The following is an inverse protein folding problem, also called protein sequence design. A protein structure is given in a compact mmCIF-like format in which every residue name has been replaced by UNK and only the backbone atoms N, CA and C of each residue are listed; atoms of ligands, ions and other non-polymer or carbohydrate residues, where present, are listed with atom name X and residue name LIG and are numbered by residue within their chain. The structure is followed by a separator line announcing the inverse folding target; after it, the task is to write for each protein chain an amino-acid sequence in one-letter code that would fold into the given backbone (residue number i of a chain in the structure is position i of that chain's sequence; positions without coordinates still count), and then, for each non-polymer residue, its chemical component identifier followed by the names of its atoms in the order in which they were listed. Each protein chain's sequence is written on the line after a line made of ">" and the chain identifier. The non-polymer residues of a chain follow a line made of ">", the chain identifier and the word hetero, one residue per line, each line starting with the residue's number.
data_IF_067095919127
#
_entry.id   IF_067095919127
#
_cell.length_a   1.000
_cell.length_b   1.000
_cell.length_c   1.000
_cell.angle_alpha   90.00
_cell.angle_beta   90.00
_cell.angle_gamma   90.00
#
_symmetry.space_group_name_H-M   'P 1'
#
loop_
_entity.id
_entity.type
_entity.pdbx_description
1 polymer ?
#
# COMPACT_ATOMS: atom_id res chain seq x y z
N UNK A 1 -37.27 -26.75 -27.97
CA UNK A 1 -36.26 -26.35 -27.17
C UNK A 1 -36.26 -25.16 -26.85
N UNK A 2 -36.63 -24.55 -25.17
CA UNK A 2 -36.76 -23.32 -24.44
C UNK A 2 -35.69 -22.56 -24.56
N UNK A 3 -35.88 -20.82 -24.92
CA UNK A 3 -34.96 -20.25 -24.93
C UNK A 3 -34.49 -19.65 -23.60
N UNK A 4 -33.65 -19.43 -23.02
CA UNK A 4 -33.38 -18.69 -21.22
C UNK A 4 -34.07 -17.29 -21.03
N UNK A 5 -34.34 -17.18 -19.89
CA UNK A 5 -35.35 -16.15 -19.53
C UNK A 5 -33.86 -15.11 -18.58
N UNK A 6 -33.73 -13.94 -19.28
CA UNK A 6 -32.80 -12.75 -19.09
C UNK A 6 -33.63 -11.81 -18.97
N UNK A 7 -34.85 -11.31 -18.88
CA UNK A 7 -35.30 -10.07 -18.47
C UNK A 7 -36.39 -9.96 -17.52
N UNK A 8 -35.97 -9.65 -16.38
CA UNK A 8 -36.65 -9.30 -15.42
C UNK A 8 -36.31 -7.65 -14.85
N UNK A 9 -37.21 -6.95 -15.94
CA UNK A 9 -37.33 -5.46 -15.87
C UNK A 9 -37.65 -5.21 -14.04
N UNK A 10 -37.07 -4.55 -13.51
CA UNK A 10 -37.54 -4.19 -12.02
C UNK A 10 -38.55 -2.82 -12.06
N UNK A 11 -39.80 -3.17 -11.72
CA UNK A 11 -41.09 -2.37 -10.93
C UNK A 11 -40.91 -0.71 -11.28
N UNK A 12 -40.05 -0.16 -12.18
CA UNK A 12 -40.65 1.22 -12.00
C UNK A 12 -41.57 1.76 -13.75
N UNK A 13 -41.99 0.74 -14.41
CA UNK A 13 -42.97 1.07 -15.55
C UNK A 13 -44.20 0.56 -15.65
N UNK A 14 -44.45 0.72 -14.67
CA UNK A 14 -46.39 0.93 -14.65
C UNK A 14 -46.55 2.08 -14.07
N UNK A 15 -46.81 2.91 -14.82
CA UNK A 15 -48.40 3.85 -13.86
C UNK A 15 -48.12 5.05 -15.22
N UNK A 16 -49.01 5.29 -16.00
CA UNK A 16 -49.61 5.76 -16.52
C UNK A 16 -49.62 5.82 -18.31
N UNK A 17 -50.61 5.00 -18.52
CA UNK A 17 -51.53 5.14 -19.82
C UNK A 17 -52.98 5.76 -19.08
N UNK A 18 -53.75 6.87 -19.82
CA UNK A 18 -54.81 7.26 -19.73
C UNK A 18 -55.22 7.75 -21.04
N UNK A 19 -56.27 7.01 -21.87
CA UNK A 19 -57.03 7.80 -23.50
C UNK A 19 -57.69 8.73 -22.89
N UNK A 20 -57.97 9.65 -24.12
CA UNK A 20 -59.10 9.70 -24.90
C UNK A 20 -59.00 10.59 -25.84
N UNK A 21 -59.30 10.22 -27.08
CA UNK A 21 -59.29 10.89 -28.52
C UNK A 21 -60.46 12.30 -28.43
N UNK A 22 -60.76 12.80 -29.57
CA UNK A 22 -59.62 12.95 -31.52
C UNK A 22 -60.48 14.35 -31.78
N UNK A 23 -59.70 14.72 -32.83
CA UNK A 23 -60.09 15.49 -34.11
C UNK A 23 -58.71 15.83 -34.84
N UNK A 24 -58.94 15.65 -36.18
CA UNK A 24 -58.31 15.86 -37.46
C UNK A 24 -58.05 17.20 -37.77
N UNK A 25 -57.78 18.03 -38.78
CA UNK A 25 -56.39 17.74 -39.44
C UNK A 25 -55.24 18.97 -39.67
N UNK A 26 -54.32 18.44 -40.32
CA UNK A 26 -53.26 19.00 -41.29
C UNK A 26 -52.11 19.39 -40.91
N UNK A 27 -51.02 19.24 -41.71
CA UNK A 27 -49.56 19.93 -42.16
C UNK A 27 -48.44 19.16 -41.21
N UNK A 28 -47.69 18.27 -41.67
CA UNK A 28 -46.12 18.17 -41.78
C UNK A 28 -45.32 19.37 -42.66
N UNK A 29 -44.49 19.11 -42.41
CA UNK A 29 -43.15 19.05 -41.60
C UNK A 29 -42.17 20.02 -41.19
N UNK A 30 -41.86 19.92 -39.86
CA UNK A 30 -40.30 20.28 -39.50
C UNK A 30 -39.61 19.76 -38.04
N UNK A 31 -38.31 19.37 -38.25
CA UNK A 31 -38.15 18.95 -36.64
C UNK A 31 -37.65 19.81 -35.71
N UNK A 32 -38.30 19.93 -34.85
CA UNK A 32 -37.75 20.75 -33.60
C UNK A 32 -37.12 19.78 -32.27
N UNK A 33 -36.12 19.50 -32.11
CA UNK A 33 -34.97 19.22 -31.35
C UNK A 33 -36.01 18.85 -29.91
N UNK A 34 -35.63 17.81 -29.40
CA UNK A 34 -35.57 17.45 -28.14
C UNK A 34 -35.28 18.20 -27.07
N UNK A 35 -36.12 18.92 -26.72
CA UNK A 35 -35.43 20.21 -25.01
C UNK A 35 -35.90 19.01 -23.97
N UNK A 36 -34.87 18.26 -23.68
CA UNK A 36 -34.22 17.96 -22.64
C UNK A 36 -34.13 18.47 -21.52
N UNK A 37 -35.06 18.16 -20.76
CA UNK A 37 -35.35 19.41 -19.10
C UNK A 37 -33.84 18.53 -18.62
N UNK A 38 -33.47 19.10 -17.64
CA UNK A 38 -32.04 19.02 -16.76
C UNK A 38 -32.45 18.08 -15.57
N UNK A 39 -31.97 16.75 -15.38
CA UNK A 39 -32.54 15.60 -14.29
C UNK A 39 -32.04 17.01 -13.20
N UNK A 40 -32.61 17.28 -12.03
CA UNK A 40 -32.60 17.88 -11.17
C UNK A 40 -31.24 17.49 -10.41
N UNK A 41 -29.93 18.83 -10.14
CA UNK A 41 -29.03 17.82 -9.87
C UNK A 41 -29.21 17.45 -7.90
N UNK A 42 -28.96 16.89 -7.81
CA UNK A 42 -28.49 16.69 -6.21
C UNK A 42 -28.18 17.66 -5.07
N UNK A 43 -28.30 18.10 -4.27
CA UNK A 43 -27.77 19.10 -3.23
C UNK A 43 -26.27 18.74 -3.30
N UNK A 44 -25.07 19.64 -2.99
CA UNK A 44 -23.77 18.94 -2.66
C UNK A 44 -23.90 18.24 -1.49
N UNK A 45 -24.89 19.09 -0.15
CA UNK A 45 -24.91 18.50 1.22
C UNK A 45 -25.28 17.68 1.14
N UNK A 46 -25.95 16.43 0.33
CA UNK A 46 -26.49 14.92 0.70
C UNK A 46 -25.45 14.35 0.02
N UNK A 47 -24.60 14.40 -0.60
CA UNK A 47 -23.27 13.23 -0.97
C UNK A 47 -22.60 13.11 0.09
N UNK A 48 -22.18 11.83 0.17
CA UNK A 48 -20.98 11.57 1.30
C UNK A 48 -20.13 11.98 0.67
N UNK A 49 -18.98 12.07 1.76
CA UNK A 49 -17.71 12.53 1.88
C UNK A 49 -16.91 11.91 0.74
N UNK A 50 -16.71 10.66 0.62
CA UNK A 50 -16.37 9.96 -0.58
C UNK A 50 -17.28 10.41 -1.75
N UNK A 51 -18.35 10.19 -2.48
CA UNK A 51 -18.78 10.71 -3.52
C UNK A 51 -18.70 12.14 -3.96
N UNK A 52 -18.35 13.44 -2.51
CA UNK A 52 -18.07 14.30 -3.15
C UNK A 52 -16.46 14.15 -3.62
N UNK A 53 -15.71 13.24 -3.23
CA UNK A 53 -14.05 13.50 -3.64
C UNK A 53 -14.07 12.82 -4.74
N UNK A 54 -14.78 11.90 -4.82
CA UNK A 54 -14.59 11.00 -6.60
C UNK A 54 -15.47 12.51 -7.36
N UNK A 55 -16.02 13.00 -7.43
CA UNK A 55 -16.58 14.04 -8.50
C UNK A 55 -16.09 15.22 -8.44
N UNK A 56 -15.00 15.53 -7.30
CA UNK A 56 -14.01 16.58 -7.81
C UNK A 56 -13.12 16.35 -8.36
N UNK A 57 -12.63 14.51 -8.60
CA UNK A 57 -11.60 14.31 -9.32
C UNK A 57 -12.33 14.08 -10.95
N UNK A 58 -13.52 13.84 -11.24
CA UNK A 58 -13.88 12.94 -12.31
C UNK A 58 -14.38 14.84 -13.07
N UNK A 59 -14.55 15.70 -12.25
CA UNK A 59 -14.36 17.27 -13.28
C UNK A 59 -13.55 17.59 -13.84
N UNK A 60 -12.42 16.91 -13.74
CA UNK A 60 -11.37 17.06 -14.83
C UNK A 60 -11.27 16.06 -15.52
N UNK A 61 -12.03 15.83 -16.08
CA UNK A 61 -12.80 14.75 -17.17
C UNK A 61 -12.08 15.21 -18.44
N UNK A 62 -10.73 14.92 -18.64
CA UNK A 62 -9.71 15.06 -19.77
C UNK A 62 -10.44 14.21 -21.09
N UNK A 63 -10.79 15.34 -22.38
CA UNK A 63 -11.35 14.03 -23.27
C UNK A 63 -10.41 13.89 -23.85
N UNK A 64 -10.46 11.87 -24.07
CA UNK A 64 -9.48 11.25 -24.73
C UNK A 64 -9.37 11.43 -26.06
N UNK A 65 -8.25 12.29 -26.75
CA UNK A 65 -7.81 12.74 -27.89
C UNK A 65 -7.09 11.24 -28.67
N UNK A 66 -7.80 10.93 -29.77
CA UNK A 66 -6.64 9.83 -30.65
C UNK A 66 -5.60 10.69 -31.46
N UNK A 67 -5.01 9.68 -31.31
CA UNK A 67 -3.67 9.78 -31.70
C UNK A 67 -4.06 10.33 -33.77
N UNK A 68 -4.82 9.76 -34.07
CA UNK A 68 -5.47 10.29 -35.22
C UNK A 68 -6.35 10.73 -35.30
N UNK A 69 -7.37 11.43 -35.42
CA UNK A 69 -8.95 12.14 -35.04
C UNK A 69 -9.45 11.87 -36.75
N UNK A 70 -9.06 11.39 -37.40
CA UNK A 70 -9.99 10.85 -39.13
C UNK A 70 -10.44 9.48 -38.26
N UNK A 71 -9.78 8.61 -37.66
CA UNK A 71 -10.00 7.28 -36.66
C UNK A 71 -10.86 7.02 -36.14
N UNK A 72 -12.34 6.43 -35.91
CA UNK A 72 -13.21 6.09 -34.43
C UNK A 72 -12.20 5.57 -33.53
N UNK A 73 -12.35 6.28 -32.43
CA UNK A 73 -11.40 5.59 -30.97
C UNK A 73 -12.77 5.35 -30.41
N UNK A 74 -12.83 4.12 -30.24
CA UNK A 74 -14.34 3.46 -29.22
C UNK A 74 -13.49 3.26 -27.98
N UNK A 75 -12.87 3.66 -27.46
CA UNK A 75 -12.40 3.82 -26.16
C UNK A 75 -12.79 5.27 -25.45
N UNK A 76 -12.55 6.35 -26.21
CA UNK A 76 -12.90 7.43 -26.17
C UNK A 76 -14.50 7.91 -26.00
N UNK A 77 -15.17 7.50 -26.97
CA UNK A 77 -16.75 7.35 -26.96
C UNK A 77 -17.24 6.50 -25.88
N UNK A 78 -16.80 5.74 -25.12
CA UNK A 78 -16.97 4.88 -24.06
C UNK A 78 -17.07 6.44 -22.57
N UNK A 79 -18.62 5.99 -21.68
CA UNK A 79 -18.69 6.89 -20.57
C UNK A 79 -17.76 6.34 -20.09
N UNK A 80 -17.41 7.05 -18.69
CA UNK A 80 -16.13 7.02 -17.50
C UNK A 80 -16.32 5.95 -16.58
N UNK A 81 -17.31 5.18 -16.51
CA UNK A 81 -17.99 4.44 -15.79
C UNK A 81 -17.51 3.12 -16.67
N UNK A 82 -17.82 2.67 -17.54
CA UNK A 82 -17.43 1.36 -18.44
C UNK A 82 -15.77 1.71 -18.84
N UNK A 83 -15.09 2.36 -18.64
CA UNK A 83 -13.71 2.93 -18.88
C UNK A 83 -13.39 2.08 -17.74
N UNK A 84 -13.66 3.07 -16.47
CA UNK A 84 -13.47 2.19 -15.11
C UNK A 84 -13.24 0.57 -15.05
N UNK A 85 -14.39 0.33 -15.48
CA UNK A 85 -14.91 -1.34 -15.34
C UNK A 85 -13.56 -1.82 -16.28
N UNK A 86 -13.28 -1.29 -17.67
CA UNK A 86 -12.17 -2.18 -18.97
C UNK A 86 -10.74 -2.10 -17.51
N UNK A 87 -10.41 -0.69 -17.16
CA UNK A 87 -9.20 -0.55 -16.11
C UNK A 87 -9.43 -1.37 -14.97
N UNK A 88 -10.56 -2.03 -14.22
CA UNK A 88 -10.35 -3.09 -13.61
C UNK A 88 -10.41 -3.82 -13.98
N UNK A 89 -10.57 -4.78 -14.89
CA UNK A 89 -10.30 -5.90 -15.67
C UNK A 89 -8.73 -5.98 -15.64
N UNK A 90 -8.38 -5.13 -16.30
CA UNK A 90 -6.56 -4.74 -17.33
C UNK A 90 -5.68 -5.35 -15.89
N UNK A 91 -6.68 -4.36 -15.13
CA UNK A 91 -5.90 -4.60 -13.79
C UNK A 91 -5.68 -5.07 -12.49
N UNK A 92 -6.38 -6.48 -12.98
CA UNK A 92 -7.06 -7.71 -11.90
C UNK A 92 -5.88 -7.84 -10.90
N UNK A 93 -6.57 -8.16 -9.60
CA UNK A 93 -4.93 -8.42 -9.13
C UNK A 93 -4.39 -10.10 -9.42
N UNK A 94 -5.30 -10.70 -9.75
CA UNK A 94 -4.73 -12.07 -10.04
C UNK A 94 -3.77 -12.06 -11.58
N UNK A 95 -3.60 -11.03 -12.10
CA UNK A 95 -2.80 -11.16 -13.58
C UNK A 95 -2.47 -9.16 -13.47
N UNK A 96 -2.08 -8.63 -12.25
CA UNK A 96 -1.30 -7.27 -12.25
C UNK A 96 0.00 -8.48 -10.67
N UNK A 97 1.22 -7.89 -11.64
CA UNK A 97 2.22 -8.56 -10.96
C UNK A 97 1.93 -7.53 -8.82
N UNK A 98 1.61 -8.65 -8.39
CA UNK A 98 1.87 -8.15 -6.93
C UNK A 98 2.73 -7.21 -6.24
N UNK A 99 3.79 -7.15 -7.03
CA UNK A 99 5.08 -6.14 -6.56
C UNK A 99 5.14 -5.46 -7.32
N UNK A 100 5.69 -4.19 -6.82
CA UNK A 100 6.28 -2.92 -7.98
C UNK A 100 7.30 -3.59 -8.36
N UNK A 101 7.49 -3.45 -10.06
CA UNK A 101 8.23 -4.00 -10.71
C UNK A 101 9.47 -2.92 -10.90
N UNK A 102 10.88 -2.76 -10.67
CA UNK A 102 11.97 -2.29 -10.33
C UNK A 102 12.91 -2.35 -11.80
N UNK A 103 13.50 -1.10 -12.40
CA UNK A 103 14.72 -1.67 -13.11
C UNK A 103 16.27 -1.13 -12.31
N UNK A 104 16.81 -1.78 -11.98
CA UNK A 104 18.09 -1.42 -11.48
C UNK A 104 18.86 -0.86 -12.47
N UNK A 105 19.03 0.13 -13.04
CA UNK A 105 20.26 0.93 -13.25
C UNK A 105 21.39 0.27 -13.55
N UNK A 106 22.57 0.33 -14.64
CA UNK A 106 23.68 -0.31 -14.59
C UNK A 106 24.36 0.92 -14.18
N UNK A 107 25.24 1.06 -12.59
CA UNK A 107 25.63 1.82 -11.28
C UNK A 107 24.93 1.93 -10.25
N UNK A 108 24.18 1.08 -10.29
CA UNK A 108 23.40 0.65 -8.57
C UNK A 108 22.73 2.19 -8.04
N UNK A 109 22.39 3.12 -8.27
CA UNK A 109 22.18 4.12 -7.99
C UNK A 109 20.43 4.81 -8.45
N UNK A 110 20.19 3.84 -9.33
CA UNK A 110 18.85 4.09 -9.27
C UNK A 110 17.37 2.97 -9.93
N UNK A 111 16.65 2.62 -8.54
CA UNK A 111 15.39 2.30 -9.28
C UNK A 111 14.55 2.72 -9.85
N UNK A 112 14.31 2.34 -11.04
CA UNK A 112 12.60 3.07 -11.68
C UNK A 112 11.76 2.17 -11.30
N UNK A 113 10.64 2.56 -10.60
CA UNK A 113 8.95 1.83 -11.57
C UNK A 113 9.00 1.63 -12.23
N UNK A 114 8.81 0.65 -12.68
CA UNK A 114 7.69 -0.07 -14.16
C UNK A 114 6.38 0.20 -13.74
N UNK A 115 5.95 1.57 -14.41
CA UNK A 115 4.39 1.76 -14.29
C UNK A 115 3.77 0.47 -15.45
N UNK A 116 2.03 0.21 -15.02
CA UNK A 116 1.47 -0.52 -15.59
C UNK A 116 1.43 0.15 -17.02
N UNK A 117 1.68 -0.41 -18.63
CA UNK A 117 1.13 0.22 -19.69
C UNK A 117 0.25 1.06 -19.62
N UNK A 118 -0.74 0.83 -19.19
CA UNK A 118 -1.87 1.43 -19.30
C UNK A 118 -2.40 2.84 -18.73
N UNK A 119 -0.76 3.18 -17.89
CA UNK A 119 -0.64 4.59 -17.22
C UNK A 119 0.02 5.34 -18.34
N UNK A 120 -0.02 4.74 -19.21
CA UNK A 120 1.23 5.75 -20.15
C UNK A 120 1.11 5.53 -21.59
N UNK A 121 -0.42 5.68 -21.69
CA UNK A 121 -1.55 5.77 -22.69
C UNK A 121 -1.65 7.37 -23.24
N UNK A 122 -2.44 8.18 -22.11
CA UNK A 122 -3.29 9.65 -22.72
C UNK A 122 -3.16 9.70 -20.93
N UNK A 123 -3.78 11.30 -20.95
CA UNK A 123 -3.60 11.73 -19.65
C UNK A 123 -4.88 11.89 -19.06
N UNK A 124 -5.75 11.62 -19.68
CA UNK A 124 -7.70 10.85 -19.28
C UNK A 124 -7.07 9.02 -19.26
N UNK A 125 -6.64 8.70 -19.48
CA UNK A 125 -6.49 7.20 -19.10
C UNK A 125 -5.65 6.97 -18.37
N UNK A 126 -4.40 7.91 -17.81
CA UNK A 126 -3.74 8.35 -16.61
C UNK A 126 -4.64 8.11 -15.50
N UNK A 127 -5.45 9.46 -15.13
CA UNK A 127 -5.97 9.80 -14.49
C UNK A 127 -6.98 8.59 -14.09
N UNK A 128 -7.58 8.16 -14.53
CA UNK A 128 -8.66 7.11 -14.22
C UNK A 128 -8.14 5.80 -13.97
N UNK A 129 -7.18 5.24 -15.08
CA UNK A 129 -6.54 4.06 -14.07
C UNK A 129 -5.42 4.12 -13.43
N UNK A 130 -5.21 5.40 -13.32
CA UNK A 130 -4.74 5.51 -12.03
C UNK A 130 -4.93 5.48 -10.67
N UNK A 131 -6.37 5.90 -10.23
CA UNK A 131 -7.18 5.88 -9.32
C UNK A 131 -7.78 4.58 -9.43
N UNK A 132 -8.16 3.81 -10.04
CA UNK A 132 -8.13 2.45 -9.92
C UNK A 132 -6.64 1.78 -9.80
N UNK A 133 -5.76 1.53 -10.26
CA UNK A 133 -4.50 0.75 -9.60
C UNK A 133 -4.14 1.35 -8.63
N UNK A 134 -4.13 2.82 -7.96
CA UNK A 134 -3.69 2.78 -6.98
C UNK A 134 -4.56 2.35 -5.30
N UNK A 135 -5.88 2.92 -6.00
CA UNK A 135 -6.91 2.11 -4.68
C UNK A 135 -7.39 0.96 -4.73
N UNK A 136 -6.93 -0.05 -5.84
CA UNK A 136 -7.76 -1.17 -5.47
C UNK A 136 -6.71 -2.11 -5.98
N UNK A 137 -5.66 -2.32 -6.02
CA UNK A 137 -4.22 -3.53 -6.68
C UNK A 137 -4.13 -3.35 -5.27
N UNK A 138 -3.28 -4.83 -4.92
CA UNK A 138 -2.70 -5.37 -3.78
C UNK A 138 -1.22 -5.11 -4.47
N UNK A 139 -0.92 -4.00 -3.55
CA UNK A 139 1.03 -4.30 -3.46
C UNK A 139 1.59 -4.88 -2.44
N UNK A 140 2.52 -6.03 -2.35
CA UNK A 140 3.13 -6.78 -1.50
C UNK A 140 4.77 -6.30 -1.81
N UNK A 141 5.19 -5.66 -0.80
CA UNK A 141 6.53 -5.50 -0.44
C UNK A 141 7.36 -6.29 0.41
N UNK A 142 8.36 -7.33 -0.28
CA UNK A 142 9.15 -8.01 0.73
C UNK A 142 10.31 -7.61 0.75
N UNK A 143 10.02 -7.38 2.76
CA UNK A 143 10.95 -6.53 3.75
C UNK A 143 12.38 -7.70 4.16
N UNK A 144 13.46 -7.89 4.38
CA UNK A 144 14.40 -8.40 4.96
C UNK A 144 15.01 -7.80 5.69
N UNK A 145 16.10 -7.71 6.97
CA UNK A 145 16.61 -7.42 7.75
C UNK A 145 15.89 -5.66 8.18
N UNK A 146 14.64 -5.90 8.15
CA UNK A 146 13.91 -4.48 8.48
C UNK A 146 14.20 -3.20 7.31
N UNK A 147 14.72 -3.77 6.37
CA UNK A 147 15.35 -2.46 5.12
C UNK A 147 13.85 -2.04 4.44
N UNK A 148 13.40 -1.10 4.69
CA UNK A 148 12.39 -0.35 3.74
C UNK A 148 12.93 0.32 3.31
N UNK A 149 14.30 0.23 2.36
CA UNK A 149 14.19 1.58 1.39
C UNK A 149 13.95 1.65 0.20
N UNK A 150 13.44 0.33 -0.27
CA UNK A 150 12.68 -0.37 -1.98
C UNK A 150 11.38 0.49 -1.50
N UNK A 151 10.19 -0.19 -0.40
CA UNK A 151 8.99 0.85 -0.60
C UNK A 151 9.73 2.50 -0.17
N UNK A 152 10.40 2.54 0.60
CA UNK A 152 10.53 4.21 0.70
C UNK A 152 11.16 4.78 -0.90
N UNK A 153 12.03 4.14 -1.22
CA UNK A 153 12.21 4.90 -2.58
C UNK A 153 10.95 4.52 -3.91
N UNK A 154 10.11 3.53 -3.73
CA UNK A 154 8.88 3.64 -4.77
C UNK A 154 8.10 4.73 -4.27
N UNK A 155 7.23 4.55 -2.98
CA UNK A 155 6.93 6.13 -2.74
C UNK A 155 6.92 7.43 -3.26
N UNK A 156 8.67 7.88 -2.68
CA UNK A 156 9.23 8.76 -3.22
C UNK A 156 9.14 9.54 -4.86
N UNK A 157 8.98 7.57 -5.41
CA UNK A 157 9.46 8.01 -6.84
C UNK A 157 7.37 7.99 -7.52
N UNK A 158 6.79 8.19 -6.57
CA UNK A 158 5.02 8.24 -7.25
C UNK A 158 4.98 9.92 -7.38
N UNK A 159 3.99 10.55 -8.22
CA UNK A 159 3.92 11.64 -7.95
C UNK A 159 2.27 11.84 -6.80
N UNK A 160 2.73 13.54 -6.90
CA UNK A 160 2.15 13.30 -4.77
C UNK A 160 0.41 13.36 -5.29
N UNK A 161 0.05 13.29 -6.58
CA UNK A 161 -1.11 13.07 -6.73
C UNK A 161 -1.58 11.17 -6.34
N UNK A 162 -0.50 10.87 -6.65
CA UNK A 162 -1.31 9.38 -7.40
C UNK A 162 -0.68 8.53 -6.13
N UNK A 163 0.12 9.41 -5.05
CA UNK A 163 0.02 8.67 -3.53
C UNK A 163 -0.43 9.03 -2.69
N UNK A 164 -1.40 9.96 -2.61
CA UNK A 164 -2.70 10.54 -1.84
C UNK A 164 -3.74 9.52 -2.36
N UNK A 165 -3.70 8.14 -3.30
CA UNK A 165 -4.54 7.58 -3.90
C UNK A 165 -4.53 6.21 -2.77
N UNK A 166 -3.04 5.80 -2.42
CA UNK A 166 -2.75 4.98 -1.37
C UNK A 166 -3.60 5.02 0.26
N UNK A 167 -3.47 6.30 0.32
CA UNK A 167 -4.40 6.46 1.44
C UNK A 167 -5.61 5.67 1.42
N UNK A 168 -6.18 5.43 0.52
CA UNK A 168 -7.66 4.73 0.14
C UNK A 168 -7.26 2.98 0.04
N UNK A 169 -6.19 2.72 0.06
CA UNK A 169 -5.87 1.55 -0.48
C UNK A 169 -5.68 0.53 0.84
N UNK A 170 -6.54 -0.34 0.90
CA UNK A 170 -6.46 -1.68 2.29
C UNK A 170 -5.67 -2.86 1.78
N UNK A 171 -5.15 -3.10 0.91
CA UNK A 171 -4.46 -4.13 0.20
C UNK A 171 -2.72 -3.72 -0.43
N UNK A 172 -2.26 -3.04 0.77
CA UNK A 172 -0.57 -2.85 0.90
C UNK A 172 -0.02 -3.72 2.26
N UNK A 173 0.63 -4.35 1.67
CA UNK A 173 0.80 -5.65 2.33
C UNK A 173 2.41 -5.47 2.43
N UNK A 174 3.10 -5.35 3.89
CA UNK A 174 4.66 -5.98 4.20
C UNK A 174 5.02 -7.17 4.42
N UNK A 175 5.79 -8.32 3.62
CA UNK A 175 5.90 -9.23 3.93
C UNK A 175 7.06 -9.40 4.41
N UNK A 176 7.73 -9.41 6.43
CA UNK A 176 8.94 -9.23 6.77
C UNK A 176 9.60 -11.00 6.58
N UNK A 177 10.33 -11.17 6.37
CA UNK A 177 11.45 -12.06 6.27
C UNK A 177 12.22 -11.90 7.85
N UNK A 178 11.45 -12.97 8.40
CA UNK A 178 11.94 -13.38 10.05
C UNK A 178 13.65 -13.73 9.83
N UNK A 179 14.40 -13.42 10.63
CA UNK A 179 16.27 -14.08 10.90
C UNK A 179 16.45 -13.01 9.93
N UNK A 180 17.63 -12.94 10.67
CA UNK A 180 19.12 -11.99 9.99
C UNK A 180 19.41 -12.92 9.04
N UNK A 181 19.46 -12.57 7.46
CA UNK A 181 19.95 -12.94 6.19
C UNK A 181 21.07 -12.42 6.09
N UNK A 182 22.50 -12.99 6.20
CA UNK A 182 23.68 -12.77 5.52
C UNK A 182 23.33 -12.83 3.87
N UNK A 183 23.37 -11.55 3.19
CA UNK A 183 23.02 -11.50 1.78
C UNK A 183 24.65 -11.09 1.35
N UNK A 184 24.82 -11.83 0.06
CA UNK A 184 26.54 -11.43 -0.20
C UNK A 184 27.04 -10.24 -0.25
N UNK A 185 28.46 -9.94 -0.27
CA UNK A 185 29.39 -9.04 -0.58
C UNK A 185 29.54 -8.19 0.86
N UNK A 186 30.61 -8.46 1.28
CA UNK A 186 31.32 -7.07 2.32
C UNK A 186 30.51 -6.12 2.25
N UNK A 187 30.27 -6.32 4.16
CA UNK A 187 31.15 -4.92 4.78
C UNK A 187 31.99 -5.76 5.98
N UNK A 188 32.94 -5.22 6.92
CA UNK A 188 33.88 -6.22 7.54
C UNK A 188 32.49 -6.78 8.86
N UNK A 189 33.72 -7.66 9.25
CA UNK A 189 32.60 -8.83 10.24
C UNK A 189 31.75 -7.57 11.37
N UNK A 190 30.66 -7.75 11.80
CA UNK A 190 29.99 -6.74 12.59
C UNK A 190 28.61 -5.99 11.75
N UNK A 191 28.61 -6.21 10.55
CA UNK A 191 27.43 -5.23 9.92
C UNK A 191 26.46 -6.49 9.24
N UNK A 192 25.07 -5.68 8.87
CA UNK A 192 23.85 -6.47 7.99
C UNK A 192 24.08 -6.43 6.12
N UNK A 193 24.14 -7.48 6.21
CA UNK A 193 24.89 -7.61 4.63
C UNK A 193 24.00 -7.17 3.45
N UNK A 194 23.03 -6.15 3.85
CA UNK A 194 22.10 -5.75 2.74
C UNK A 194 22.24 -4.56 1.93
N UNK A 195 22.90 -3.75 2.72
CA UNK A 195 23.18 -3.04 2.53
C UNK A 195 24.67 -1.69 2.31
N UNK A 196 25.07 -1.20 1.72
CA UNK A 196 26.63 -0.65 2.06
C UNK A 196 26.57 0.55 3.40
N UNK A 197 27.85 0.50 3.53
CA UNK A 197 28.13 1.38 4.83
C UNK A 197 27.58 2.28 4.86
N UNK A 198 27.50 3.30 3.56
CA UNK A 198 27.32 4.24 3.67
C UNK A 198 25.57 4.78 3.70
N UNK A 199 24.98 3.37 3.15
CA UNK A 199 23.19 3.06 3.48
C UNK A 199 23.07 3.06 4.84
N UNK A 200 23.41 2.01 5.91
CA UNK A 200 23.53 1.88 7.25
C UNK A 200 23.89 3.30 8.09
N UNK A 201 24.81 4.13 7.43
CA UNK A 201 25.49 5.14 8.18
C UNK A 201 24.04 6.54 8.22
N UNK A 202 23.46 6.51 6.44
CA UNK A 202 22.59 7.37 6.27
C UNK A 202 21.45 6.82 6.90
N UNK A 203 20.93 5.45 7.50
CA UNK A 203 19.77 5.36 8.31
C UNK A 203 20.08 5.50 9.65
N UNK A 204 21.43 5.81 10.33
CA UNK A 204 21.45 6.09 11.75
C UNK A 204 21.64 7.49 12.02
N UNK A 205 22.10 8.23 10.71
CA UNK A 205 22.59 9.33 10.81
C UNK A 205 21.25 10.72 11.72
N UNK A 206 20.17 10.27 11.59
CA UNK A 206 19.49 11.20 12.10
C UNK A 206 18.87 10.75 13.64
N UNK A 207 19.19 9.57 14.23
CA UNK A 207 19.24 9.12 15.55
C UNK A 207 20.28 9.02 16.31
N UNK A 208 21.35 8.78 15.86
CA UNK A 208 22.77 9.08 16.66
C UNK A 208 24.05 8.67 15.65
N UNK A 209 25.18 8.24 16.35
CA UNK A 209 26.32 8.19 15.46
C UNK A 209 26.47 6.60 15.78
N UNK A 210 26.27 5.66 14.45
CA UNK A 210 27.07 4.35 14.62
C UNK A 210 28.22 3.85 15.20
N UNK A 211 29.18 4.64 14.79
CA UNK A 211 30.82 4.54 15.04
C UNK A 211 30.86 4.95 16.48
N UNK A 212 29.98 5.01 17.11
CA UNK A 212 29.81 5.57 18.76
C UNK A 212 29.83 4.23 19.76
N UNK A 213 29.21 3.19 18.95
CA UNK A 213 28.57 2.25 19.29
C UNK A 213 29.79 0.77 19.42
N UNK A 214 30.13 0.63 20.51
CA UNK A 214 31.41 -0.21 21.31
C UNK A 214 31.68 -0.88 20.41
N UNK A 215 30.54 -2.00 20.49
CA UNK A 215 30.50 -3.26 19.88
C UNK A 215 29.43 -3.99 18.61
N UNK A 216 30.31 -4.46 18.06
CA UNK A 216 29.90 -4.62 16.27
C UNK A 216 28.19 -5.19 16.76
N UNK A 217 27.78 -6.01 17.45
CA UNK A 217 26.71 -6.71 17.60
C UNK A 217 25.64 -5.73 18.18
N UNK A 218 25.98 -4.71 18.94
CA UNK A 218 25.25 -3.06 19.82
C UNK A 218 25.23 -2.12 18.30
N UNK A 219 25.85 -2.59 16.98
CA UNK A 219 25.87 -1.84 16.23
C UNK A 219 24.62 -2.16 15.30
N UNK A 220 24.57 -3.61 14.93
CA UNK A 220 23.74 -4.18 14.37
C UNK A 220 22.27 -3.94 15.08
N UNK A 221 21.97 -4.43 16.20
CA UNK A 221 21.08 -3.92 17.20
C UNK A 221 20.31 -2.29 16.89
N UNK A 222 21.71 -1.16 16.77
CA UNK A 222 21.18 0.49 16.32
C UNK A 222 20.92 0.22 15.22
N UNK A 223 21.83 -0.33 14.01
CA UNK A 223 21.05 0.08 12.97
C UNK A 223 19.75 -0.50 12.65
N UNK A 224 19.66 -1.64 13.20
CA UNK A 224 17.79 -2.43 13.19
C UNK A 224 16.82 -1.45 13.90
N UNK A 225 17.21 -0.77 15.10
CA UNK A 225 16.70 0.24 15.91
C UNK A 225 16.10 1.39 14.85
N UNK A 226 17.13 1.82 14.45
CA UNK A 226 17.30 3.51 13.13
C UNK A 226 16.17 3.17 11.94
N UNK A 227 16.41 2.12 11.61
CA UNK A 227 15.48 1.26 10.27
C UNK A 227 13.90 1.48 10.90
N UNK A 228 13.78 0.84 12.17
CA UNK A 228 12.50 0.20 12.65
C UNK A 228 11.62 1.70 12.61
N UNK A 229 12.70 2.28 13.55
CA UNK A 229 12.13 3.69 13.85
C UNK A 229 11.74 4.69 12.49
N UNK A 230 12.85 4.54 11.55
CA UNK A 230 12.95 5.44 10.47
C UNK A 230 11.47 5.08 9.86
N UNK A 231 11.15 3.83 9.83
CA UNK A 231 9.89 3.36 8.87
C UNK A 231 8.86 4.04 9.79
N UNK A 232 8.24 3.75 11.01
CA UNK A 232 7.34 4.14 11.59
C UNK A 232 7.26 6.09 11.58
N UNK A 233 8.59 6.81 11.95
CA UNK A 233 8.52 7.94 11.68
C UNK A 233 8.11 8.37 10.12
N UNK A 234 8.66 7.61 9.24
CA UNK A 234 8.03 7.80 7.50
C UNK A 234 6.48 8.18 7.86
N UNK A 235 5.90 6.74 7.95
CA UNK A 235 4.81 6.19 8.13
C UNK A 235 4.33 7.38 8.80
N UNK A 236 3.97 7.98 9.68
CA UNK A 236 3.41 9.01 10.42
C UNK A 236 3.93 10.15 10.04
N UNK A 237 4.44 10.71 9.06
CA UNK A 237 4.84 12.17 8.34
C UNK A 237 3.22 12.57 7.77
N UNK A 238 2.51 13.48 7.86
CA UNK A 238 1.94 13.78 7.21
C UNK A 238 1.11 13.44 5.77
N UNK A 239 2.56 12.91 4.72
CA UNK A 239 2.80 12.82 3.55
C UNK A 239 2.30 11.50 3.48
N UNK A 240 2.45 10.42 4.46
CA UNK A 240 2.37 9.40 4.41
C UNK A 240 0.90 8.63 5.19
N UNK A 241 0.48 9.75 6.79
CA UNK A 241 -0.13 9.54 7.82
C UNK A 241 -1.32 8.28 7.04
N UNK A 242 -2.10 8.71 6.29
CA UNK A 242 -3.02 8.30 5.90
C UNK A 242 -2.54 6.51 4.94
N UNK A 243 -1.89 6.38 4.80
CA UNK A 243 -1.65 4.93 4.35
C UNK A 243 -1.46 3.78 5.35
N UNK A 244 -2.19 2.88 5.30
CA UNK A 244 -2.51 1.77 5.96
C UNK A 244 -1.32 0.43 5.70
N UNK A 245 -0.66 0.47 6.37
CA UNK A 245 0.04 -0.75 5.98
C UNK A 245 -0.47 -2.06 7.05
N UNK A 246 -0.32 -3.42 6.07
CA UNK A 246 -0.55 -4.44 6.84
C UNK A 246 0.83 -5.40 6.39
N UNK A 247 1.43 -6.09 7.87
CA UNK A 247 2.65 -6.88 8.19
C UNK A 247 2.09 -8.28 8.11
N UNK A 248 2.87 -9.07 7.34
CA UNK A 248 2.95 -10.46 7.33
C UNK A 248 4.31 -10.81 7.71
N UNK A 249 4.05 -11.92 8.30
CA UNK A 249 5.84 -12.62 8.93
C UNK A 249 6.18 -13.58 8.08
N UNK A 250 6.97 -14.03 7.25
CA UNK A 250 6.89 -14.94 6.06
C UNK A 250 8.09 -15.70 7.37
N UNK A 251 7.46 -16.71 8.17
CA UNK A 251 8.12 -18.12 8.62
C UNK A 251 8.55 -19.23 7.81
N UNK A 252 7.98 -19.50 6.43
CA UNK A 252 8.06 -20.33 5.60
C UNK A 252 9.46 -20.43 5.03
N UNK A 253 10.25 -19.42 5.33
CA UNK A 253 12.10 -19.10 4.77
C UNK A 253 12.98 -19.71 6.16
N UNK A 254 12.88 -21.46 6.12
CA UNK A 254 13.99 -21.80 6.89
C UNK A 254 15.13 -20.91 6.97
N UNK A 255 15.60 -20.46 8.47
CA UNK A 255 16.94 -20.15 8.56
C UNK A 255 18.55 -20.53 7.94
N UNK A 256 18.76 -22.25 7.62
CA UNK A 256 19.56 -23.24 7.47
C UNK A 256 18.56 -24.14 6.92
N UNK A 257 18.88 -24.93 6.02
CA UNK A 257 18.44 -26.16 5.93
C UNK A 257 18.55 -27.34 6.54
N UNK A 258 19.42 -26.84 7.94
CA UNK A 258 20.06 -27.64 9.09
C UNK A 258 18.87 -27.48 10.34
N UNK A 259 18.32 -26.19 10.06
CA UNK A 259 17.42 -25.80 11.39
C UNK A 259 16.11 -25.84 11.34
N UNK A 260 15.41 -27.19 11.80
CA UNK A 260 14.53 -27.33 11.94
C UNK A 260 13.95 -26.73 13.25
N UNK A 261 13.44 -25.27 12.70
CA UNK A 261 12.92 -24.25 14.46
C UNK A 261 11.51 -24.30 13.32
N UNK A 262 10.72 -24.42 14.22
CA UNK A 262 9.26 -24.22 14.53
C UNK A 262 8.71 -22.55 14.09
N UNK A 263 7.90 -22.73 13.48
CA UNK A 263 7.83 -21.00 12.84
C UNK A 263 7.03 -19.91 14.45
N UNK A 264 7.08 -20.80 15.14
CA UNK A 264 6.86 -19.91 16.62
C UNK A 264 7.96 -19.67 16.90
N UNK A 265 8.62 -20.13 17.20
CA UNK A 265 10.30 -20.21 17.91
C UNK A 265 11.08 -18.99 17.09
N UNK A 266 10.53 -19.09 15.42
CA UNK A 266 11.29 -18.22 14.39
C UNK A 266 10.85 -16.82 14.95
N UNK A 267 10.05 -16.88 14.97
CA UNK A 267 9.02 -15.39 15.58
C UNK A 267 9.41 -14.89 17.22
N UNK A 268 9.85 -15.76 17.66
CA UNK A 268 10.02 -15.25 19.31
C UNK A 268 11.60 -14.59 19.05
N UNK A 269 12.56 -15.68 18.24
CA UNK A 269 13.77 -15.29 18.05
C UNK A 269 14.02 -13.84 17.42
N UNK A 270 13.37 -13.73 16.36
CA UNK A 270 12.61 -12.76 15.65
C UNK A 270 12.22 -11.32 16.66
N UNK A 271 11.51 -11.24 17.58
CA UNK A 271 11.07 -10.60 18.33
C UNK A 271 11.92 -10.14 19.50
N UNK A 272 12.93 -10.75 19.90
CA UNK A 272 14.10 -10.79 20.65
C UNK A 272 15.41 -9.95 20.33
N UNK A 273 15.39 -10.61 19.15
CA UNK A 273 17.24 -10.33 18.63
C UNK A 273 16.42 -8.55 17.63
N UNK A 274 15.66 -8.37 16.47
CA UNK A 274 15.58 -7.98 15.84
C UNK A 274 14.49 -7.16 16.21
N UNK A 275 13.18 -6.92 17.03
CA UNK A 275 12.34 -6.73 16.77
C UNK A 275 12.69 -5.67 18.55
N UNK A 276 13.23 -6.43 19.22
CA UNK A 276 13.39 -6.03 20.97
C UNK A 276 14.52 -4.93 21.06
N UNK A 277 15.53 -4.69 19.99
CA UNK A 277 16.12 -3.09 19.76
C UNK A 277 15.84 -1.98 20.23
N UNK A 278 13.88 -1.94 19.84
CA UNK A 278 13.30 -1.01 20.39
C UNK A 278 13.33 -0.83 21.80
N UNK A 279 13.81 -1.75 22.39
CA UNK A 279 13.70 -1.82 23.90
C UNK A 279 15.04 -1.96 24.61
N UNK A 280 16.04 -1.83 23.75
CA UNK A 280 17.40 -2.38 24.57
C UNK A 280 18.61 -1.28 25.09
N UNK A 281 18.55 -1.64 26.09
CA UNK A 281 19.83 -0.60 26.86
C UNK A 281 21.18 -0.24 25.93
N UNK A 282 21.48 -0.81 25.43
CA UNK A 282 22.64 -0.30 24.27
C UNK A 282 22.08 0.41 23.08
N UNK A 283 20.88 0.72 22.70
CA UNK A 283 20.38 1.23 21.63
C UNK A 283 19.85 2.76 22.24
N UNK A 284 19.01 2.44 23.58
CA UNK A 284 19.14 3.43 24.30
C UNK A 284 19.80 4.54 25.02
N UNK A 285 21.45 4.24 24.99
CA UNK A 285 22.53 5.04 25.24
C UNK A 285 22.95 5.87 24.03
N UNK A 286 22.63 5.25 22.69
CA UNK A 286 22.90 5.63 21.49
C UNK A 286 21.99 6.89 20.61
N UNK A 287 21.12 6.48 20.81
CA UNK A 287 20.04 7.04 20.60
C UNK A 287 19.70 8.54 21.06
N UNK A 288 19.77 9.20 20.59
CA UNK A 288 19.82 11.23 20.62
C UNK A 288 17.75 11.40 20.81
N UNK A 289 17.52 11.26 21.91
CA UNK A 289 15.65 11.35 21.97
C UNK A 289 15.21 12.86 21.25
N UNK A 290 15.99 13.89 21.60
CA UNK A 290 15.80 15.03 21.91
C UNK A 290 15.01 15.53 20.39
N UNK A 291 15.28 15.14 19.46
CA UNK A 291 15.00 15.16 18.00
C UNK A 291 13.62 14.49 17.49
N UNK A 292 12.84 13.60 18.08
CA UNK A 292 12.01 12.97 17.41
C UNK A 292 11.09 12.17 18.56
N UNK A 293 10.80 12.43 19.88
CA UNK A 293 9.75 11.97 21.03
C UNK A 293 8.45 12.07 20.19
N UNK A 294 7.78 10.96 20.34
CA UNK A 294 6.22 10.67 19.96
C UNK A 294 6.02 10.29 18.81
N UNK A 295 6.70 10.62 17.50
CA UNK A 295 6.78 10.01 16.06
C UNK A 295 6.62 8.64 15.99
N UNK A 296 5.43 8.32 15.31
CA UNK A 296 5.95 6.75 15.11
C UNK A 296 5.09 5.81 15.99
N UNK A 297 4.76 6.29 17.31
CA UNK A 297 4.26 5.60 18.15
C UNK A 297 2.84 4.35 18.14
N UNK A 298 2.37 5.23 17.20
CA UNK A 298 0.89 4.44 16.84
C UNK A 298 1.44 3.08 15.52
N UNK A 299 2.42 3.48 14.49
CA UNK A 299 2.79 2.65 13.61
C UNK A 299 3.91 1.30 14.08
N UNK A 300 4.31 1.82 15.27
CA UNK A 300 4.85 0.94 15.65
C UNK A 300 4.15 -0.31 16.81
N UNK A 301 3.21 0.54 17.40
CA UNK A 301 1.64 -0.51 18.10
C UNK A 301 1.14 -1.49 17.39
N UNK A 302 0.77 -0.57 15.73
CA UNK A 302 0.03 -1.25 15.15
C UNK A 302 1.22 -2.52 14.23
N UNK A 303 2.52 -2.70 14.01
CA UNK A 303 3.65 -3.52 13.41
C UNK A 303 3.42 -4.64 15.14
N UNK A 304 3.51 -3.71 16.37
CA UNK A 304 3.58 -5.42 17.42
C UNK A 304 2.23 -6.13 17.07
N UNK A 305 0.96 -5.21 16.80
CA UNK A 305 -0.12 -5.86 17.01
C UNK A 305 0.01 -6.93 15.64
N UNK A 306 0.44 -6.58 14.29
CA UNK A 306 0.26 -7.87 13.62
C UNK A 306 1.22 -9.02 13.43
N UNK A 307 2.34 -9.15 14.35
CA UNK A 307 3.51 -9.40 14.64
C UNK A 307 2.66 -10.60 15.35
N UNK A 308 1.92 -10.05 16.76
CA UNK A 308 1.41 -10.57 17.88
C UNK A 308 0.30 -11.69 16.97
N UNK A 309 -0.61 -10.97 16.15
CA UNK A 309 -1.77 -11.67 15.77
C UNK A 309 -1.05 -13.23 14.64
N UNK A 310 0.17 -12.67 14.10
CA UNK A 310 0.78 -13.86 13.22
C UNK A 310 1.44 -15.12 14.14
N UNK A 311 2.31 -14.36 15.39
CA UNK A 311 2.53 -15.93 16.54
C UNK A 311 1.39 -16.67 16.60
N UNK A 312 0.60 -15.76 17.09
CA UNK A 312 -1.02 -16.62 17.84
C UNK A 312 -1.28 -17.60 16.68
N UNK A 313 -1.71 -17.19 15.62
CA UNK A 313 -1.71 -18.29 14.29
C UNK A 313 -1.22 -19.36 13.94
N UNK A 314 0.52 -19.24 14.51
CA UNK A 314 1.17 -20.37 14.12
C UNK A 314 1.78 -20.85 16.05
N UNK A 315 1.13 -19.99 16.89
CA UNK A 315 1.79 -21.00 18.33
C UNK A 315 0.86 -22.53 18.63
N UNK A 316 -0.21 -22.88 17.76
CA UNK A 316 -1.06 -24.15 18.18
C UNK A 316 0.22 -24.79 18.49
N UNK A 317 -0.07 -25.81 19.84
CA UNK A 317 0.98 -26.91 19.58
C UNK A 317 2.41 -26.24 20.40
N UNK A 318 2.59 -25.11 20.64
CA UNK A 318 4.00 -24.72 21.06
C UNK A 318 4.01 -24.79 22.55
N UNK A 319 5.49 -25.12 23.09
CA UNK A 319 5.35 -25.25 24.56
C UNK A 319 5.03 -24.07 25.50
N UNK A 320 4.42 -23.90 26.19
CA UNK A 320 4.01 -23.11 27.57
C UNK A 320 4.69 -21.93 27.62
N UNK A 321 6.19 -22.51 28.31
CA UNK A 321 6.99 -21.63 28.02
C UNK A 321 7.18 -20.63 27.49
N UNK A 322 7.56 -20.96 25.88
CA UNK A 322 7.50 -20.13 24.47
C UNK A 322 6.85 -19.06 24.68
N UNK A 323 5.23 -19.26 24.92
CA UNK A 323 4.13 -18.46 24.83
C UNK A 323 3.93 -17.37 26.02
N UNK A 324 4.31 -18.15 27.09
CA UNK A 324 4.53 -17.28 28.47
C UNK A 324 6.07 -15.96 28.41
N UNK A 325 7.00 -16.54 27.33
CA UNK A 325 8.09 -15.62 26.84
C UNK A 325 7.53 -14.72 26.19
N UNK A 326 7.07 -15.07 25.00
CA UNK A 326 6.40 -14.30 24.32
C UNK A 326 5.58 -13.25 23.94
N UNK A 327 4.59 -13.36 25.28
CA UNK A 327 3.61 -12.18 26.00
C UNK A 327 4.39 -11.47 26.84
N UNK A 328 5.70 -12.14 27.66
CA UNK A 328 6.02 -11.08 29.00
C UNK A 328 6.91 -9.94 27.64
N UNK A 329 7.42 -10.67 26.54
CA UNK A 329 8.72 -9.76 25.70
C UNK A 329 7.79 -8.68 24.69
N UNK A 330 6.39 -9.09 24.42
CA UNK A 330 5.32 -7.94 23.98
C UNK A 330 4.87 -6.92 24.73
N UNK A 331 4.56 -7.17 25.79
CA UNK A 331 3.85 -6.35 26.94
C UNK A 331 5.72 -5.80 27.16
N UNK A 332 6.63 -6.21 27.36
CA UNK A 332 7.52 -5.08 27.77
C UNK A 332 7.79 -4.45 26.48
N UNK A 333 7.76 -4.55 25.38
CA UNK A 333 8.21 -3.72 23.96
C UNK A 333 7.25 -2.78 23.84
N UNK A 334 5.67 -3.09 23.85
CA UNK A 334 4.89 -2.20 24.09
C UNK A 334 4.94 -0.96 24.70
N UNK A 335 4.92 -0.92 26.30
CA UNK A 335 5.42 -0.53 27.09
C UNK A 335 6.77 0.37 27.05
N UNK A 336 7.53 0.19 26.14
CA UNK A 336 8.68 0.95 26.03
C UNK A 336 8.15 1.80 24.80
N UNK A 337 7.45 1.10 23.43
CA UNK A 337 7.15 2.29 22.68
C UNK A 337 5.99 3.52 23.20
N UNK A 338 4.99 2.96 23.97
CA UNK A 338 4.66 4.13 24.89
C UNK A 338 5.03 4.96 25.21
N UNK A 339 6.10 5.17 26.08
CA UNK A 339 7.00 6.12 26.33
C UNK A 339 7.56 6.68 25.13
N UNK A 340 7.73 6.88 23.97
CA UNK A 340 8.58 7.09 23.18
C UNK A 340 7.64 8.99 23.03
#
# INVERSE_FOLDING_TARGET
>A
MAPPSYARATASSSLKASQSSPSTPTKTPDPKTPTSTPKKLKRPSTLTPQHRKSLHYNADLYPIKPQDATKPCPLATLPSELRTTIYQYALEPDLALPQPRFIIRPGGSRISYIWPTILHISRAIRIEAAYVYYTSTRFTFTVRNLDFSKIVLWLDSLPPKHRALLARNQNLVIKIIPGLRQGYSYPPPGWLLDAWMDQHWKDCSAFGNVYTVPSSRHQIHFILFCRLLGWFQLCATKQYGGITWKYLFDSSFPKSIWEQCSSAEMLNDFLRDQVGVLGMGCVARAWTRGRFGGRGREKAQMFLKDLDNTFVAVSAGSREGLVEDWDWEVRRLRRVVETW
#
